data_IF_598288043798
#
_entry.id   IF_598288043798
#
_cell.length_a   1.000
_cell.length_b   1.000
_cell.length_c   1.000
_cell.angle_alpha   90.00
_cell.angle_beta   90.00
_cell.angle_gamma   90.00
#
_symmetry.space_group_name_H-M   'P 1'
#
loop_
_entity.id
_entity.type
_entity.pdbx_description
1 polymer ?
#
# COMPACT_ATOMS: atom_id res chain seq x y z
N UNK A 1 0.69 32.25 -40.96
CA UNK A 1 0.25 31.51 -42.05
C UNK A 1 0.99 30.01 -41.61
N UNK A 2 -0.06 28.84 -41.99
CA UNK A 2 1.07 27.82 -41.54
C UNK A 2 1.95 27.02 -42.47
N UNK A 3 3.33 26.41 -42.02
CA UNK A 3 4.14 26.00 -42.79
C UNK A 3 3.56 25.13 -44.40
N UNK A 4 2.44 24.31 -44.03
CA UNK A 4 1.63 23.48 -44.76
C UNK A 4 0.97 24.53 -45.81
N UNK A 5 0.40 25.61 -45.72
CA UNK A 5 -0.35 26.65 -46.59
C UNK A 5 0.62 27.52 -47.76
N UNK A 6 2.15 27.05 -47.09
CA UNK A 6 3.29 27.97 -47.73
C UNK A 6 3.89 26.60 -48.94
N UNK A 7 4.06 25.54 -48.34
CA UNK A 7 4.35 24.44 -49.24
C UNK A 7 3.20 24.62 -50.40
N UNK A 8 1.86 24.53 -50.23
CA UNK A 8 0.74 24.07 -51.22
C UNK A 8 0.51 25.37 -52.56
N UNK A 9 1.44 26.51 -51.98
CA UNK A 9 1.36 27.48 -52.97
C UNK A 9 2.26 27.68 -53.45
N UNK A 10 3.77 26.95 -53.50
CA UNK A 10 4.83 27.08 -54.56
C UNK A 10 5.37 25.32 -55.04
N UNK A 11 4.11 24.66 -55.25
CA UNK A 11 4.68 23.24 -55.60
C UNK A 11 3.85 22.77 -56.92
N UNK A 12 2.96 23.78 -57.51
CA UNK A 12 2.90 23.98 -59.30
C UNK A 12 4.17 23.78 -60.01
N UNK A 13 4.59 22.34 -60.23
CA UNK A 13 5.65 22.43 -61.37
C UNK A 13 6.87 21.57 -60.75
N UNK A 14 6.65 21.19 -59.49
CA UNK A 14 7.82 19.78 -59.79
C UNK A 14 7.67 18.13 -60.25
N UNK A 15 8.62 17.72 -60.77
CA UNK A 15 8.12 16.12 -60.96
C UNK A 15 7.74 15.34 -59.52
N UNK A 16 7.15 14.35 -59.25
CA UNK A 16 6.93 13.73 -58.55
C UNK A 16 7.90 13.06 -57.93
N UNK A 17 8.82 12.64 -58.64
CA UNK A 17 10.17 11.92 -57.60
C UNK A 17 10.97 12.86 -56.54
N UNK A 18 10.41 14.29 -56.67
CA UNK A 18 11.26 15.36 -56.02
C UNK A 18 10.46 15.92 -54.28
N UNK A 19 9.26 14.95 -54.64
CA UNK A 19 8.25 15.14 -53.79
C UNK A 19 8.32 14.09 -52.56
N UNK A 20 8.65 13.23 -53.26
CA UNK A 20 8.87 11.75 -51.95
C UNK A 20 10.23 11.97 -51.20
N UNK A 21 11.10 12.50 -51.96
CA UNK A 21 12.37 12.68 -51.13
C UNK A 21 12.10 13.84 -50.10
N UNK A 22 11.82 14.97 -50.37
CA UNK A 22 11.40 15.97 -49.47
C UNK A 22 10.12 15.50 -48.36
N UNK A 23 9.85 14.50 -48.56
CA UNK A 23 8.62 13.53 -47.19
C UNK A 23 9.59 13.02 -46.51
N UNK A 24 10.05 12.08 -47.10
CA UNK A 24 11.18 11.28 -46.65
C UNK A 24 12.56 11.99 -45.63
N UNK A 25 12.88 12.50 -46.06
CA UNK A 25 13.96 14.14 -45.40
C UNK A 25 13.19 14.41 -44.29
N UNK A 26 11.78 15.00 -44.70
CA UNK A 26 11.20 15.92 -43.38
C UNK A 26 10.78 14.59 -42.37
N UNK A 27 10.56 13.12 -42.49
CA UNK A 27 9.89 12.78 -41.91
C UNK A 27 11.75 11.81 -40.52
N UNK A 28 12.17 12.11 -41.46
CA UNK A 28 13.37 11.65 -40.90
C UNK A 28 14.25 12.26 -39.89
N UNK A 29 14.07 13.92 -39.97
CA UNK A 29 14.21 15.39 -39.28
C UNK A 29 12.96 15.51 -38.58
N UNK A 30 12.01 14.52 -38.72
CA UNK A 30 10.81 14.85 -37.80
C UNK A 30 11.09 13.55 -36.10
N UNK A 31 11.40 12.26 -36.74
CA UNK A 31 12.13 11.11 -36.39
C UNK A 31 13.21 11.61 -35.75
N UNK A 32 14.00 12.07 -36.11
CA UNK A 32 15.83 12.30 -34.91
C UNK A 32 15.20 13.28 -34.12
N UNK A 33 14.10 14.43 -34.24
CA UNK A 33 13.87 15.01 -33.13
C UNK A 33 12.94 14.39 -32.17
N UNK A 34 12.23 13.50 -32.18
CA UNK A 34 11.52 12.78 -31.19
C UNK A 34 12.42 11.74 -30.69
N UNK A 35 13.51 11.15 -31.31
CA UNK A 35 14.39 10.09 -30.84
C UNK A 35 15.15 11.56 -29.62
N UNK A 36 15.70 12.18 -30.04
CA UNK A 36 16.43 13.11 -29.27
C UNK A 36 15.80 13.90 -28.49
N UNK A 37 14.60 14.05 -28.73
CA UNK A 37 13.76 14.63 -27.01
C UNK A 37 13.09 13.39 -26.38
N UNK A 38 13.01 12.26 -27.16
CA UNK A 38 13.70 10.85 -25.66
C UNK A 38 14.32 10.62 -24.96
N UNK A 39 15.56 10.55 -25.80
CA UNK A 39 16.95 10.58 -25.43
C UNK A 39 17.12 11.55 -24.41
N UNK A 40 16.67 13.12 -24.76
CA UNK A 40 16.99 14.16 -23.33
C UNK A 40 15.89 14.25 -22.33
N UNK A 41 14.62 13.24 -22.50
CA UNK A 41 13.55 13.01 -21.28
C UNK A 41 14.11 12.24 -20.30
N UNK A 42 14.82 10.86 -20.82
CA UNK A 42 15.36 9.39 -20.40
C UNK A 42 16.53 10.51 -19.76
N UNK A 43 17.52 10.47 -20.24
CA UNK A 43 18.66 11.56 -19.84
C UNK A 43 18.32 12.36 -18.85
N UNK A 44 17.55 13.43 -18.69
CA UNK A 44 17.06 14.04 -17.36
C UNK A 44 16.64 13.33 -15.99
N UNK A 45 15.95 12.38 -16.49
CA UNK A 45 15.41 11.40 -15.56
C UNK A 45 16.63 10.71 -14.99
N UNK A 46 17.81 10.22 -15.65
CA UNK A 46 18.89 9.79 -14.96
C UNK A 46 19.69 10.71 -14.26
N UNK A 47 19.82 12.74 -14.49
CA UNK A 47 20.58 13.41 -13.73
C UNK A 47 19.90 13.55 -12.90
N UNK A 48 18.32 13.58 -12.61
CA UNK A 48 17.27 13.88 -11.47
C UNK A 48 17.61 12.84 -10.64
N UNK A 49 17.79 11.70 -10.84
CA UNK A 49 17.94 11.00 -9.74
C UNK A 49 19.06 10.09 -9.52
N UNK A 50 20.23 10.79 -9.27
CA UNK A 50 21.52 10.75 -8.93
C UNK A 50 22.06 9.04 -9.23
N UNK A 51 21.53 8.20 -10.03
CA UNK A 51 22.22 7.00 -10.64
C UNK A 51 23.74 6.95 -11.09
N UNK A 52 24.39 6.42 -10.50
CA UNK A 52 26.11 6.58 -11.14
C UNK A 52 26.05 5.71 -11.72
N UNK A 53 26.38 5.07 -13.23
CA UNK A 53 26.65 4.30 -14.09
C UNK A 53 28.24 4.27 -14.31
N UNK A 54 28.60 2.85 -14.14
CA UNK A 54 30.37 2.39 -14.11
C UNK A 54 30.13 1.59 -15.34
N UNK A 55 31.16 2.03 -16.43
CA UNK A 55 30.91 1.10 -17.74
C UNK A 55 32.08 0.05 -17.21
N UNK A 56 31.74 -0.85 -17.58
CA UNK A 56 32.96 -2.08 -17.14
C UNK A 56 33.12 -2.91 -19.10
N UNK A 57 34.34 -2.81 -18.65
CA UNK A 57 34.96 -3.04 -20.45
C UNK A 57 34.48 -4.63 -21.09
N UNK A 58 34.17 -4.65 -22.59
CA UNK A 58 33.80 -5.50 -23.07
C UNK A 58 35.37 -5.90 -23.85
N UNK A 59 35.26 -7.14 -23.79
CA UNK A 59 36.65 -7.64 -24.90
C UNK A 59 35.52 -8.73 -26.27
N UNK A 60 36.24 -8.50 -26.86
CA UNK A 60 35.86 -9.29 -28.32
C UNK A 60 35.95 -10.99 -28.48
N UNK A 61 35.29 -11.78 -28.63
CA UNK A 61 35.48 -12.69 -29.56
C UNK A 61 34.23 -13.93 -29.78
N UNK A 62 33.78 -13.17 -31.49
CA UNK A 62 33.61 -14.71 -32.03
C UNK A 62 32.34 -15.13 -31.49
N UNK A 63 31.25 -14.72 -32.11
CA UNK A 63 30.07 -15.82 -32.75
C UNK A 63 30.02 -16.09 -33.97
N UNK A 64 30.42 -17.01 -34.99
CA UNK A 64 29.65 -16.35 -36.49
C UNK A 64 27.88 -16.60 -36.85
N UNK A 65 27.73 -15.69 -37.75
CA UNK A 65 26.03 -15.79 -38.45
C UNK A 65 26.45 -16.81 -39.36
N UNK A 66 25.53 -17.88 -38.99
CA UNK A 66 24.76 -18.17 -40.64
C UNK A 66 23.40 -17.55 -41.06
N UNK A 67 23.06 -17.16 -42.05
CA UNK A 67 21.65 -17.02 -42.54
C UNK A 67 21.46 -17.11 -43.29
N UNK A 68 19.97 -17.60 -43.12
CA UNK A 68 19.35 -17.94 -43.85
C UNK A 68 17.94 -17.41 -44.30
N UNK A 69 17.60 -16.46 -45.48
CA UNK A 69 16.06 -15.80 -45.66
C UNK A 69 14.90 -16.40 -45.92
N UNK A 70 13.99 -15.67 -45.61
CA UNK A 70 13.00 -15.60 -46.70
C UNK A 70 12.29 -14.28 -45.96
N UNK A 71 12.05 -13.37 -46.80
CA UNK A 71 11.63 -11.82 -46.65
C UNK A 71 10.42 -11.97 -46.18
N UNK A 72 9.96 -11.57 -45.14
CA UNK A 72 8.84 -9.92 -44.67
C UNK A 72 9.43 -9.22 -43.86
N UNK A 73 9.31 -7.76 -43.74
CA UNK A 73 9.93 -6.55 -43.00
C UNK A 73 9.98 -6.95 -41.34
N UNK A 74 11.03 -7.83 -41.13
CA UNK A 74 11.27 -7.79 -39.72
C UNK A 74 12.42 -6.56 -39.69
N UNK A 75 11.96 -5.52 -38.62
CA UNK A 75 12.33 -4.63 -38.24
C UNK A 75 13.02 -5.31 -36.77
N UNK A 76 14.35 -5.63 -36.80
CA UNK A 76 14.77 -6.45 -35.61
C UNK A 76 15.36 -5.00 -34.57
N UNK A 77 14.37 -5.18 -33.80
CA UNK A 77 15.11 -4.56 -32.29
C UNK A 77 16.32 -5.07 -32.56
N UNK A 78 17.12 -4.61 -31.92
CA UNK A 78 18.72 -5.13 -31.68
C UNK A 78 18.20 -5.75 -30.16
N UNK A 79 18.15 -7.26 -29.96
CA UNK A 79 18.39 -7.71 -29.21
C UNK A 79 18.63 -6.63 -27.96
N UNK A 80 19.91 -6.61 -27.86
CA UNK A 80 20.55 -5.87 -27.08
C UNK A 80 19.53 -4.48 -26.47
N UNK A 81 19.15 -3.96 -27.25
CA UNK A 81 18.34 -2.69 -27.32
C UNK A 81 16.80 -3.15 -26.46
N UNK A 82 16.18 -4.27 -26.67
CA UNK A 82 15.07 -4.67 -25.70
C UNK A 82 15.38 -5.20 -24.29
N UNK A 83 16.66 -6.12 -24.34
CA UNK A 83 17.00 -6.29 -23.37
C UNK A 83 17.53 -5.13 -22.22
N UNK A 84 17.96 -4.38 -23.20
CA UNK A 84 18.54 -3.16 -21.96
C UNK A 84 17.20 -2.22 -21.73
N UNK A 85 15.90 -2.39 -22.47
CA UNK A 85 14.50 -1.60 -21.72
C UNK A 85 13.82 -2.44 -20.72
N UNK A 86 14.59 -3.35 -21.08
CA UNK A 86 13.83 -5.03 -19.94
C UNK A 86 14.60 -4.45 -18.38
N UNK A 87 15.83 -4.69 -18.81
CA UNK A 87 16.98 -4.22 -17.33
C UNK A 87 16.37 -2.79 -16.78
N UNK A 88 16.35 -1.93 -17.63
CA UNK A 88 15.73 -0.23 -17.19
C UNK A 88 14.35 -0.48 -16.29
N UNK A 89 13.48 -1.38 -17.00
CA UNK A 89 12.38 -1.50 -16.36
C UNK A 89 12.27 -2.36 -14.98
N UNK A 90 12.88 -3.29 -15.08
CA UNK A 90 13.04 -3.61 -14.18
C UNK A 90 13.96 -3.23 -12.89
N UNK A 91 14.89 -2.30 -12.84
CA UNK A 91 15.35 -1.40 -11.82
C UNK A 91 14.50 -0.13 -11.39
N UNK A 92 13.85 -0.11 -12.43
CA UNK A 92 12.95 1.27 -12.05
C UNK A 92 11.62 0.66 -10.60
N UNK A 93 11.50 1.94 -9.68
CA UNK A 93 10.99 1.73 -8.52
C UNK A 93 9.11 1.27 -8.92
N UNK A 94 8.71 1.37 -8.16
CA UNK A 94 7.10 0.74 -8.89
C UNK A 94 6.54 2.26 -8.72
N UNK A 95 6.72 3.17 -8.45
CA UNK A 95 6.28 4.49 -8.40
C UNK A 95 6.60 4.91 -9.68
N UNK A 96 7.78 4.88 -10.15
CA UNK A 96 8.46 5.56 -11.48
C UNK A 96 7.10 4.68 -12.30
N UNK A 97 7.20 3.60 -12.46
CA UNK A 97 6.13 2.66 -13.45
C UNK A 97 5.02 2.98 -13.86
N UNK A 98 4.32 3.55 -12.44
CA UNK A 98 3.11 3.83 -12.58
C UNK A 98 2.96 5.37 -13.27
N UNK A 99 3.79 6.11 -12.77
CA UNK A 99 3.80 7.61 -13.36
C UNK A 99 4.15 7.58 -14.33
N UNK A 100 5.33 6.36 -15.50
CA UNK A 100 5.50 6.40 -16.61
C UNK A 100 4.06 5.85 -17.25
N UNK A 101 3.66 4.59 -16.62
CA UNK A 101 2.26 4.25 -17.57
C UNK A 101 1.08 5.32 -16.96
N UNK A 102 0.88 6.39 -16.53
CA UNK A 102 0.09 7.21 -15.91
C UNK A 102 0.16 8.53 -17.57
N UNK A 103 1.79 8.98 -17.39
CA UNK A 103 2.39 10.01 -18.71
C UNK A 103 2.19 9.16 -20.09
N UNK A 104 1.94 8.14 -19.77
CA UNK A 104 1.86 7.23 -20.95
C UNK A 104 0.69 7.36 -21.87
N UNK A 105 -0.59 6.86 -20.80
CA UNK A 105 -1.52 7.23 -20.79
C UNK A 105 -2.57 8.45 -21.46
N UNK A 106 -1.76 9.80 -21.13
CA UNK A 106 -2.11 10.95 -20.49
C UNK A 106 -1.33 11.77 -21.80
N UNK A 107 -0.06 11.24 -22.74
CA UNK A 107 0.00 11.77 -23.49
C UNK A 107 0.15 11.23 -24.90
N UNK A 108 -0.78 10.05 -24.83
CA UNK A 108 -1.16 9.76 -26.24
C UNK A 108 -2.45 10.40 -26.83
N UNK A 109 -2.11 11.63 -27.82
CA UNK A 109 -3.64 11.86 -28.53
C UNK A 109 -3.90 11.03 -28.95
N UNK A 110 -5.23 11.04 -29.57
CA UNK A 110 -5.98 10.08 -30.44
C UNK A 110 -5.49 9.88 -31.83
N UNK A 111 -4.49 8.70 -31.92
CA UNK A 111 -3.86 8.85 -33.05
C UNK A 111 -4.70 8.25 -33.82
N UNK A 112 -5.08 8.29 -35.31
CA UNK A 112 -5.97 8.10 -36.12
C UNK A 112 -5.53 6.52 -36.57
N UNK A 113 -6.94 5.61 -36.56
CA UNK A 113 -6.27 4.26 -36.59
C UNK A 113 -5.82 3.74 -37.95
N UNK A 114 -5.03 4.74 -38.42
CA UNK A 114 -4.71 4.00 -40.05
C UNK A 114 -2.88 4.19 -39.89
N UNK A 115 -2.33 4.12 -38.80
CA UNK A 115 -0.55 4.25 -38.61
C UNK A 115 -0.65 3.22 -38.11
N UNK A 116 -0.11 1.98 -39.08
CA UNK A 116 -0.11 0.46 -38.65
C UNK A 116 1.00 0.59 -38.12
N UNK A 117 2.28 1.72 -38.07
CA UNK A 117 3.54 1.30 -36.98
C UNK A 117 2.89 1.58 -35.46
N UNK A 118 2.47 2.77 -35.39
CA UNK A 118 1.56 3.06 -33.97
C UNK A 118 0.81 1.84 -33.23
N UNK A 119 0.50 1.41 -34.33
CA UNK A 119 -0.75 0.28 -33.68
C UNK A 119 0.36 -0.91 -33.19
N UNK A 120 1.54 -1.38 -34.15
CA UNK A 120 2.49 -2.60 -33.55
C UNK A 120 3.01 -1.95 -32.25
N UNK A 121 3.61 -0.86 -32.13
CA UNK A 121 4.47 -0.57 -30.83
C UNK A 121 3.88 -0.68 -29.55
N UNK A 122 2.25 -0.24 -29.94
CA UNK A 122 1.07 0.44 -28.75
C UNK A 122 0.76 -1.68 -28.30
N UNK A 123 0.64 -2.45 -29.30
CA UNK A 123 0.65 -3.96 -29.08
C UNK A 123 1.94 -4.34 -27.98
N UNK A 124 3.13 -4.27 -28.36
CA UNK A 124 4.24 -4.86 -28.31
C UNK A 124 4.54 -4.44 -26.56
N UNK A 125 4.44 -2.73 -26.76
CA UNK A 125 4.01 -1.95 -24.97
C UNK A 125 2.63 -3.02 -24.34
N UNK A 126 2.01 -3.41 -24.52
CA UNK A 126 0.93 -3.71 -24.08
C UNK A 126 1.25 -5.36 -23.80
N UNK A 127 1.39 -6.02 -24.35
CA UNK A 127 1.98 -7.11 -24.86
C UNK A 127 3.33 -7.44 -23.39
N UNK A 128 3.99 -6.46 -23.32
CA UNK A 128 5.79 -5.96 -22.22
C UNK A 128 4.90 -6.24 -20.98
N UNK A 129 4.00 -5.49 -21.06
CA UNK A 129 3.03 -4.56 -19.51
C UNK A 129 2.20 -5.62 -19.49
N UNK A 130 1.48 -6.54 -20.13
CA UNK A 130 0.71 -7.87 -19.41
C UNK A 130 1.13 -9.13 -19.05
N UNK A 131 2.75 -9.35 -19.41
CA UNK A 131 3.55 -9.74 -18.85
C UNK A 131 4.54 -9.77 -17.52
N UNK A 132 4.67 -8.20 -17.58
CA UNK A 132 5.06 -7.63 -16.42
C UNK A 132 4.33 -7.96 -15.12
N UNK A 133 2.45 -7.89 -15.58
CA UNK A 133 1.75 -7.81 -14.82
C UNK A 133 0.92 -9.33 -14.42
N UNK A 134 1.61 -10.25 -15.35
CA UNK A 134 1.51 -11.61 -14.54
C UNK A 134 2.68 -12.27 -13.87
N UNK A 135 3.67 -11.25 -13.44
CA UNK A 135 4.39 -11.61 -12.43
C UNK A 135 3.88 -11.36 -10.84
N UNK A 136 4.39 -12.43 -9.83
CA UNK A 136 3.87 -12.22 -8.52
C UNK A 136 4.04 -10.75 -8.07
N UNK A 137 5.44 -10.05 -8.50
CA UNK A 137 5.13 -8.53 -8.29
C UNK A 137 4.10 -7.43 -9.23
N UNK A 138 3.72 -7.77 -10.20
CA UNK A 138 2.68 -7.67 -10.93
C UNK A 138 1.17 -7.85 -10.67
N UNK A 139 0.94 -8.99 -9.92
CA UNK A 139 0.01 -8.89 -9.69
C UNK A 139 -0.62 -9.12 -8.24
N UNK A 140 0.96 -8.60 -7.75
CA UNK A 140 1.20 -7.62 -6.13
C UNK A 140 0.58 -6.36 -6.16
N UNK A 141 0.94 -5.31 -7.50
CA UNK A 141 0.55 -4.43 -8.06
C UNK A 141 -0.91 -4.28 -8.28
N UNK A 142 -1.36 -5.31 -8.90
CA UNK A 142 -3.26 -5.22 -9.29
C UNK A 142 -4.02 -5.36 -7.90
N UNK A 143 -3.45 -6.36 -6.81
CA UNK A 143 -4.02 -6.31 -5.36
C UNK A 143 -3.68 -5.12 -4.69
N UNK A 144 -3.12 -4.56 -4.73
CA UNK A 144 -2.77 -2.81 -3.93
C UNK A 144 -3.43 -1.70 -4.58
N UNK A 145 -3.76 -1.81 -5.97
CA UNK A 145 -4.24 -0.81 -7.00
C UNK A 145 -6.17 -1.11 -7.41
N UNK A 146 -7.01 -1.24 -6.82
CA UNK A 146 -8.73 -1.51 -7.23
C UNK A 146 -9.42 -0.79 -8.35
N UNK A 147 -8.32 0.14 -9.15
CA UNK A 147 -8.74 0.53 -10.22
C UNK A 147 -8.53 0.11 -11.46
N UNK A 148 -7.62 -0.86 -11.40
CA UNK A 148 -7.51 -1.74 -12.46
C UNK A 148 -8.36 -3.11 -12.95
N UNK A 149 -8.82 -3.18 -11.58
CA UNK A 149 -9.58 -4.53 -11.75
C UNK A 149 -10.18 -5.12 -12.28
N UNK A 150 -11.37 -4.53 -13.69
CA UNK A 150 -12.71 -3.96 -13.97
C UNK A 150 -12.35 -4.92 -15.29
N UNK A 151 -11.11 -5.24 -15.96
CA UNK A 151 -10.92 -6.42 -17.12
C UNK A 151 -10.83 -7.54 -16.78
N UNK A 152 -11.22 -8.54 -16.04
CA UNK A 152 -11.47 -9.85 -15.85
C UNK A 152 -12.62 -10.97 -15.42
N UNK A 153 -13.83 -10.40 -16.58
CA UNK A 153 -15.38 -10.68 -16.30
C UNK A 153 -15.20 -11.04 -18.20
N UNK A 154 -14.70 -12.25 -18.42
CA UNK A 154 -15.43 -12.71 -19.36
C UNK A 154 -13.85 -13.58 -20.03
N UNK A 155 -14.32 -14.67 -20.20
CA UNK A 155 -13.11 -15.74 -21.12
C UNK A 155 -13.60 -17.20 -20.20
N UNK A 156 -14.81 -18.18 -20.27
CA UNK A 156 -14.65 -19.24 -19.72
C UNK A 156 -14.82 -20.28 -21.32
N UNK A 157 -13.12 -20.78 -21.35
CA UNK A 157 -12.63 -21.37 -22.49
C UNK A 157 -11.17 -21.59 -22.25
N UNK A 158 -10.64 -22.25 -21.37
CA UNK A 158 -9.41 -22.73 -21.74
C UNK A 158 -8.65 -23.60 -19.88
N UNK A 159 -9.57 -24.30 -19.48
CA UNK A 159 -9.29 -25.11 -18.27
C UNK A 159 -8.34 -25.93 -18.25
N UNK A 160 -8.31 -26.70 -19.43
CA UNK A 160 -7.23 -28.33 -19.24
C UNK A 160 -5.97 -28.02 -20.02
N UNK A 161 -5.74 -27.00 -20.26
CA UNK A 161 -4.00 -26.92 -20.84
C UNK A 161 -3.57 -26.14 -19.65
N UNK A 162 -4.10 -25.06 -18.75
CA UNK A 162 -3.11 -24.58 -17.16
C UNK A 162 -3.08 -25.71 -16.30
N UNK A 163 -3.76 -26.79 -16.46
CA UNK A 163 -3.65 -27.87 -15.54
C UNK A 163 -2.10 -28.67 -15.71
N UNK A 164 -2.12 -28.98 -16.43
CA UNK A 164 -0.61 -29.66 -16.95
C UNK A 164 0.88 -28.75 -16.51
N UNK A 165 0.23 -27.23 -16.96
CA UNK A 165 1.42 -26.58 -17.00
C UNK A 165 2.14 -26.10 -15.21
N UNK A 166 1.02 -25.79 -14.48
CA UNK A 166 0.89 -25.69 -13.36
C UNK A 166 1.69 -26.47 -12.26
N UNK A 167 1.58 -27.50 -12.88
CA UNK A 167 2.36 -28.96 -12.06
C UNK A 167 3.82 -28.81 -12.82
N UNK A 168 4.38 -28.30 -13.76
CA UNK A 168 5.57 -28.11 -14.46
C UNK A 168 6.13 -27.04 -13.60
N UNK A 169 5.67 -25.49 -13.35
CA UNK A 169 6.13 -24.14 -13.04
C UNK A 169 6.11 -24.36 -11.56
N UNK A 170 6.04 -25.15 -10.53
CA UNK A 170 5.94 -25.10 -8.97
C UNK A 170 7.11 -25.84 -8.89
N UNK A 171 8.04 -26.36 -9.49
CA UNK A 171 9.47 -26.30 -9.57
C UNK A 171 10.63 -25.32 -10.07
N UNK A 172 10.20 -24.30 -10.14
CA UNK A 172 11.38 -23.19 -10.98
C UNK A 172 11.23 -21.99 -11.06
N UNK A 173 10.46 -21.36 -9.80
CA UNK A 173 9.94 -20.22 -9.46
C UNK A 173 10.17 -19.89 -7.81
N UNK A 174 11.38 -20.20 -7.29
CA UNK A 174 11.96 -19.69 -6.37
C UNK A 174 13.25 -18.53 -6.91
N UNK A 175 14.03 -17.81 -5.84
CA UNK A 175 14.83 -16.77 -5.86
C UNK A 175 14.70 -15.41 -6.33
N UNK A 176 14.23 -14.84 -5.91
CA UNK A 176 14.43 -13.47 -4.84
C UNK A 176 14.80 -14.22 -3.86
N UNK A 177 16.03 -14.58 -3.35
CA UNK A 177 17.09 -15.60 -2.21
C UNK A 177 17.42 -13.97 -1.57
N UNK A 178 16.50 -13.80 -0.48
CA UNK A 178 16.62 -12.98 0.43
C UNK A 178 17.94 -14.20 1.52
N UNK A 179 18.90 -14.36 0.69
CA UNK A 179 20.12 -15.26 1.57
C UNK A 179 19.64 -15.32 2.85
N UNK A 180 19.09 -15.77 4.03
CA UNK A 180 19.44 -15.50 5.88
C UNK A 180 20.40 -16.51 5.92
N UNK A 181 21.26 -15.76 6.83
CA UNK A 181 22.52 -16.51 7.49
C UNK A 181 22.01 -17.49 8.21
N UNK A 182 22.93 -18.46 8.67
CA UNK A 182 22.29 -20.03 9.51
C UNK A 182 21.84 -19.29 10.46
N UNK A 183 22.19 -18.18 10.96
CA UNK A 183 22.15 -17.38 12.44
C UNK A 183 20.83 -17.13 12.37
N UNK A 184 20.64 -16.37 11.05
CA UNK A 184 19.10 -15.96 11.34
C UNK A 184 18.08 -17.15 11.24
N UNK A 185 18.31 -18.19 10.09
CA UNK A 185 17.64 -19.26 10.68
C UNK A 185 17.54 -19.86 11.64
N UNK A 186 18.14 -20.55 12.11
CA UNK A 186 18.52 -21.43 13.61
C UNK A 186 17.89 -20.58 15.02
N UNK A 187 17.94 -19.15 14.52
CA UNK A 187 16.93 -18.14 15.88
C UNK A 187 15.60 -18.10 15.34
N UNK A 188 15.50 -18.45 13.80
CA UNK A 188 13.80 -18.03 13.87
C UNK A 188 12.96 -19.66 14.11
N UNK A 189 13.67 -20.55 13.66
CA UNK A 189 13.84 -21.89 14.37
C UNK A 189 13.21 -22.13 15.74
N UNK A 190 14.46 -21.25 16.73
CA UNK A 190 14.35 -21.59 18.03
C UNK A 190 13.27 -20.85 18.12
N UNK A 191 12.61 -19.36 18.15
CA UNK A 191 11.40 -18.83 18.96
C UNK A 191 10.30 -19.69 18.52
N UNK A 192 9.95 -20.08 16.70
CA UNK A 192 9.14 -21.16 16.87
C UNK A 192 8.78 -22.34 17.54
N UNK A 193 9.74 -23.18 18.03
CA UNK A 193 10.14 -24.22 19.02
C UNK A 193 9.31 -24.04 20.64
N UNK A 194 10.10 -22.68 20.71
CA UNK A 194 10.22 -21.90 21.85
C UNK A 194 8.92 -21.18 22.68
N UNK A 195 8.40 -21.07 21.82
CA UNK A 195 6.70 -20.03 22.59
C UNK A 195 6.57 -19.80 24.10
N UNK A 196 7.43 -20.73 24.61
CA UNK A 196 6.98 -20.51 26.40
C UNK A 196 7.79 -20.24 27.62
N UNK A 197 9.32 -19.92 26.51
CA UNK A 197 10.67 -19.23 27.46
C UNK A 197 10.41 -18.04 28.35
N UNK A 198 10.93 -17.41 28.70
CA UNK A 198 11.41 -15.83 29.50
C UNK A 198 11.74 -14.99 27.39
N UNK A 199 10.35 -13.87 28.05
CA UNK A 199 10.49 -12.58 27.48
C UNK A 199 12.26 -12.35 26.92
N UNK A 200 12.74 -12.28 28.05
CA UNK A 200 14.41 -11.89 27.94
C UNK A 200 15.20 -12.85 26.93
N UNK A 201 15.21 -14.18 26.81
CA UNK A 201 15.42 -14.96 26.47
C UNK A 201 15.31 -15.12 25.06
N UNK A 202 13.89 -15.24 24.65
CA UNK A 202 13.41 -14.69 23.43
C UNK A 202 13.60 -13.79 22.36
N UNK A 203 13.58 -12.73 23.32
CA UNK A 203 14.24 -11.32 22.02
C UNK A 203 15.57 -11.66 21.44
N UNK A 204 16.63 -12.12 22.20
CA UNK A 204 17.44 -12.43 21.07
C UNK A 204 17.40 -12.87 19.71
N UNK A 205 17.10 -14.20 19.78
CA UNK A 205 16.75 -14.62 18.30
C UNK A 205 15.51 -14.14 18.27
N UNK A 206 14.54 -13.60 18.38
CA UNK A 206 13.11 -12.72 18.01
C UNK A 206 14.00 -11.72 17.00
N UNK A 207 14.99 -11.25 17.55
CA UNK A 207 15.39 -9.88 16.64
C UNK A 207 16.54 -10.73 15.50
N UNK A 208 16.97 -11.72 15.89
CA UNK A 208 17.98 -12.37 14.76
C UNK A 208 17.13 -12.73 13.44
N UNK A 209 15.89 -13.91 13.81
CA UNK A 209 15.01 -13.97 12.98
C UNK A 209 14.33 -13.05 12.61
N UNK A 210 14.11 -11.99 12.67
CA UNK A 210 13.51 -10.72 12.21
C UNK A 210 13.09 -10.61 11.12
N UNK A 211 13.73 -10.62 9.41
CA UNK A 211 13.62 -10.40 8.05
C UNK A 211 12.88 -11.70 8.07
N UNK A 212 13.43 -12.98 8.32
CA UNK A 212 12.41 -14.36 8.18
C UNK A 212 11.30 -14.35 8.68
N UNK A 213 10.45 -13.71 9.58
CA UNK A 213 9.41 -13.80 9.94
C UNK A 213 8.88 -13.08 9.30
N UNK A 214 9.73 -11.67 9.39
CA UNK A 214 8.61 -10.46 8.35
C UNK A 214 8.59 -10.67 6.94
N UNK A 215 9.70 -11.18 6.27
CA UNK A 215 8.90 -12.18 4.47
C UNK A 215 7.55 -13.39 4.93
N UNK A 216 7.72 -13.80 5.73
CA UNK A 216 6.56 -14.93 6.09
C UNK A 216 5.03 -14.31 6.23
N UNK A 217 5.46 -13.17 7.16
CA UNK A 217 3.91 -12.43 7.67
C UNK A 217 3.18 -11.92 6.43
N UNK A 218 4.14 -11.04 5.45
CA UNK A 218 4.25 -10.09 4.57
C UNK A 218 3.92 -11.39 3.37
N UNK A 219 3.97 -12.71 3.47
CA UNK A 219 3.24 -13.75 2.13
C UNK A 219 2.04 -14.31 2.74
N UNK A 220 1.99 -14.21 3.86
CA UNK A 220 0.72 -14.60 4.28
C UNK A 220 -0.65 -13.83 4.72
N UNK A 221 -1.41 -13.87 4.19
CA UNK A 221 -2.72 -13.05 4.38
C UNK A 221 -3.39 -13.43 5.81
N UNK A 222 -3.47 -14.87 6.37
CA UNK A 222 -4.22 -15.29 7.19
C UNK A 222 -4.07 -15.18 8.21
N UNK A 223 -4.05 -14.03 9.94
CA UNK A 223 -3.52 -14.09 11.03
C UNK A 223 -3.38 -15.77 11.64
N UNK A 224 -4.46 -16.77 11.28
CA UNK A 224 -3.93 -17.51 12.26
C UNK A 224 -3.23 -18.80 11.63
N UNK A 225 -2.67 -18.33 10.67
CA UNK A 225 -1.15 -19.37 10.20
C UNK A 225 -0.14 -18.46 10.58
N UNK A 226 -0.05 -17.00 10.77
CA UNK A 226 1.27 -16.23 11.62
C UNK A 226 0.94 -17.07 13.11
N UNK A 227 0.02 -16.74 13.66
CA UNK A 227 0.28 -17.22 15.02
C UNK A 227 -0.01 -18.51 15.15
N UNK A 228 0.12 -19.53 14.46
CA UNK A 228 -0.14 -20.68 14.90
C UNK A 228 1.47 -21.44 14.77
N UNK A 229 2.52 -20.20 14.18
CA UNK A 229 3.54 -20.52 13.21
C UNK A 229 4.61 -19.71 14.10
N UNK A 230 4.16 -18.74 14.77
CA UNK A 230 4.83 -17.49 15.76
C UNK A 230 3.80 -17.55 17.35
N UNK A 231 3.63 -18.71 17.92
CA UNK A 231 2.87 -18.54 18.84
C UNK A 231 3.44 -17.57 20.15
N UNK A 232 4.27 -17.19 20.16
CA UNK A 232 5.05 -16.01 21.18
C UNK A 232 4.00 -14.88 21.25
N UNK A 233 3.51 -14.53 20.18
CA UNK A 233 2.86 -12.91 19.66
C UNK A 233 1.36 -13.45 20.52
N UNK A 234 0.95 -14.32 20.77
CA UNK A 234 -0.33 -14.30 21.47
C UNK A 234 -0.20 -14.72 23.25
N UNK A 235 0.87 -14.19 23.52
CA UNK A 235 1.47 -14.26 24.84
C UNK A 235 1.13 -13.13 25.58
N UNK A 236 0.69 -12.82 26.83
CA UNK A 236 0.67 -12.03 27.71
C UNK A 236 1.49 -10.67 27.33
N UNK A 237 3.01 -11.42 27.18
CA UNK A 237 3.81 -9.74 27.00
C UNK A 237 4.10 -9.88 25.41
N UNK A 238 3.53 -10.80 24.62
CA UNK A 238 4.05 -11.24 22.83
C UNK A 238 4.01 -9.25 22.51
N UNK A 239 2.53 -8.69 23.00
CA UNK A 239 2.56 -6.81 22.22
C UNK A 239 4.07 -6.58 22.25
N UNK A 240 5.29 -7.14 22.99
CA UNK A 240 6.52 -6.78 22.81
C UNK A 240 7.23 -6.70 21.76
N UNK A 241 6.82 -8.01 21.41
CA UNK A 241 7.48 -8.93 20.16
C UNK A 241 6.59 -7.89 18.88
N UNK A 242 5.21 -7.79 18.83
CA UNK A 242 4.81 -7.00 17.89
C UNK A 242 4.92 -5.32 17.76
N UNK A 243 5.76 -4.61 18.45
CA UNK A 243 6.46 -3.48 18.84
C UNK A 243 7.74 -3.85 17.94
N UNK A 244 9.06 -4.94 18.62
CA UNK A 244 10.05 -4.57 18.13
C UNK A 244 9.86 -5.16 16.88
N UNK A 245 8.72 -5.76 16.32
CA UNK A 245 8.78 -6.40 14.37
C UNK A 245 8.19 -5.28 13.89
N UNK A 246 7.31 -4.07 14.02
CA UNK A 246 7.08 -3.17 13.90
C UNK A 246 7.59 -1.76 13.94
N UNK A 247 9.12 -1.92 14.98
CA UNK A 247 9.92 -0.85 14.53
C UNK A 247 10.63 -0.79 13.64
N UNK A 248 10.97 -1.86 13.22
CA UNK A 248 11.46 -2.72 11.95
C UNK A 248 10.94 -2.15 10.51
N UNK A 249 9.75 -2.26 10.57
CA UNK A 249 8.74 -1.65 9.53
C UNK A 249 8.97 -0.37 9.30
N UNK A 250 8.93 0.41 10.61
CA UNK A 250 8.34 2.25 10.67
C UNK A 250 9.14 2.60 11.25
N UNK A 251 9.90 3.76 11.60
CA UNK A 251 10.48 4.11 12.45
C UNK A 251 10.19 4.35 14.21
N UNK A 252 11.10 4.07 15.08
CA UNK A 252 10.59 4.58 16.47
C UNK A 252 10.25 5.57 16.52
N UNK A 253 9.09 6.29 16.84
CA UNK A 253 8.25 6.95 17.16
C UNK A 253 7.82 6.65 18.36
N UNK A 254 7.67 7.54 19.31
CA UNK A 254 7.18 7.79 20.70
C UNK A 254 5.45 8.51 20.39
N UNK A 255 5.05 7.21 20.41
CA UNK A 255 3.60 7.52 19.89
C UNK A 255 3.09 8.53 21.33
N UNK A 256 3.37 8.23 22.54
CA UNK A 256 2.74 9.20 23.57
C UNK A 256 2.66 10.23 23.55
N UNK A 257 4.22 10.55 23.16
CA UNK A 257 4.75 11.62 23.09
C UNK A 257 4.46 12.55 22.11
N UNK A 258 4.39 11.95 21.04
CA UNK A 258 3.66 13.11 19.71
C UNK A 258 2.40 13.18 19.50
N UNK A 259 1.36 12.42 20.07
CA UNK A 259 -0.21 12.61 20.68
C UNK A 259 -0.24 13.65 21.32
N UNK A 260 0.27 13.34 22.54
CA UNK A 260 -0.07 14.56 23.42
C UNK A 260 0.67 16.06 23.03
N UNK A 261 1.88 15.56 22.64
CA UNK A 261 2.12 17.32 21.41
C UNK A 261 1.01 17.49 20.86
N UNK A 262 0.26 16.60 20.11
CA UNK A 262 -0.59 17.75 18.81
C UNK A 262 -1.98 17.47 19.46
N UNK A 263 -2.37 17.25 20.90
CA UNK A 263 -3.68 17.26 21.60
C UNK A 263 -4.58 18.47 21.73
N UNK A 264 -3.70 19.19 22.36
CA UNK A 264 -4.50 20.64 22.22
C UNK A 264 -4.82 21.37 20.68
N UNK A 265 -4.22 21.16 20.29
CA UNK A 265 -4.64 21.60 18.68
C UNK A 265 -5.96 21.01 17.88
N UNK A 266 -5.05 19.70 18.07
CA UNK A 266 -6.35 18.55 17.81
C UNK A 266 -8.17 18.62 18.63
N UNK A 267 -7.87 18.99 19.85
CA UNK A 267 -8.92 19.48 20.86
C UNK A 267 -9.75 20.96 20.17
N UNK A 268 -8.58 22.03 20.20
CA UNK A 268 -9.30 22.92 19.39
C UNK A 268 -10.08 22.74 18.15
N UNK A 269 -9.20 22.26 16.69
CA UNK A 269 -10.02 21.81 15.83
C UNK A 269 -11.27 20.70 16.10
N UNK A 270 -11.44 20.10 16.53
CA UNK A 270 -12.60 19.22 16.98
C UNK A 270 -13.96 20.01 17.56
N UNK A 271 -13.15 20.85 18.79
CA UNK A 271 -14.35 21.49 19.06
C UNK A 271 -15.13 22.65 18.83
N UNK A 272 -14.25 23.18 17.38
CA UNK A 272 -14.90 24.16 16.57
C UNK A 272 -15.58 23.21 15.30
N UNK A 273 -14.95 22.13 14.62
CA UNK A 273 -15.57 21.60 14.00
C UNK A 273 -16.41 20.17 13.69
N UNK A 274 -16.73 19.82 15.11
CA UNK A 274 -17.57 18.77 15.20
C UNK A 274 -19.05 19.29 15.53
N UNK A 275 -20.09 19.07 14.62
CA UNK A 275 -21.47 19.15 14.45
C UNK A 275 -22.30 18.72 15.76
N UNK A 276 -21.73 17.09 16.07
CA UNK A 276 -22.80 16.82 16.77
C UNK A 276 -22.97 17.29 17.90
N UNK A 277 -23.45 17.85 18.95
CA UNK A 277 -24.08 18.47 20.02
C UNK A 277 -23.28 17.90 20.94
N UNK A 278 -23.73 16.48 21.43
CA UNK A 278 -23.73 15.81 22.50
C UNK A 278 -22.27 15.55 22.35
N UNK A 279 -21.23 15.08 21.43
CA UNK A 279 -19.87 15.23 21.17
C UNK A 279 -18.91 16.54 21.50
N UNK A 280 -19.55 17.44 21.08
CA UNK A 280 -19.25 19.07 21.54
C UNK A 280 -19.28 19.44 22.73
N UNK A 281 -20.15 19.20 23.07
CA UNK A 281 -20.54 19.58 24.62
C UNK A 281 -19.00 18.53 25.65
N UNK A 282 -19.36 17.56 25.67
CA UNK A 282 -17.85 16.69 26.15
C UNK A 282 -16.63 16.75 25.10
N UNK A 283 -16.44 17.53 24.31
CA UNK A 283 -15.38 18.32 23.86
C UNK A 283 -15.16 19.88 24.38
N UNK A 284 -16.55 20.21 25.24
CA UNK A 284 -15.95 21.51 25.44
C UNK A 284 -15.94 21.83 26.83
N UNK A 285 -16.07 20.53 27.60
CA UNK A 285 -15.56 20.50 29.11
C UNK A 285 -14.34 19.46 29.48
N UNK A 286 -13.59 19.35 28.72
CA UNK A 286 -12.72 18.09 28.36
C UNK A 286 -11.27 18.83 29.75
N UNK A 287 -10.89 20.42 29.66
CA UNK A 287 -9.98 20.95 30.11
C UNK A 287 -9.89 20.74 31.88
N UNK A 288 -11.05 20.03 32.28
CA UNK A 288 -11.42 20.23 33.66
C UNK A 288 -11.24 18.70 34.21
N UNK A 289 -11.15 17.65 32.92
CA UNK A 289 -10.71 16.29 33.18
C UNK A 289 -9.68 15.67 33.49
N UNK A 290 -9.38 14.40 33.56
CA UNK A 290 -8.36 13.54 34.11
C UNK A 290 -8.26 13.33 32.53
N UNK A 291 -6.35 13.18 31.88
CA UNK A 291 -6.13 12.77 30.96
C UNK A 291 -6.95 12.05 29.78
N UNK A 292 -7.05 10.68 30.78
CA UNK A 292 -7.58 9.56 30.20
C UNK A 292 -8.61 10.22 29.54
N UNK A 293 -9.92 11.09 30.25
CA UNK A 293 -10.84 11.48 29.72
C UNK A 293 -10.65 12.14 28.53
N UNK A 294 -9.26 12.94 28.66
CA UNK A 294 -9.48 13.98 27.72
C UNK A 294 -9.42 13.43 25.95
N UNK A 295 -8.49 12.30 26.32
CA UNK A 295 -7.86 11.36 24.82
C UNK A 295 -9.44 11.00 24.52
N UNK A 296 -10.22 10.21 25.30
CA UNK A 296 -11.52 9.66 24.88
C UNK A 296 -12.43 10.63 24.06
N UNK A 297 -12.32 11.52 24.94
CA UNK A 297 -13.26 13.02 24.06
C UNK A 297 -13.02 13.56 23.06
N UNK A 298 -11.49 13.56 22.72
CA UNK A 298 -10.97 13.48 21.08
C UNK A 298 -11.21 12.91 20.47
N UNK A 299 -11.16 10.93 20.85
CA UNK A 299 -11.59 10.16 20.23
C UNK A 299 -12.46 10.23 19.74
N UNK A 300 -13.85 10.07 20.42
CA UNK A 300 -15.20 10.51 20.23
C UNK A 300 -15.48 11.75 19.55
N UNK A 301 -14.61 12.54 19.55
CA UNK A 301 -14.51 13.95 18.48
C UNK A 301 -13.91 13.53 16.60
N UNK A 302 -13.55 13.26 16.91
CA UNK A 302 -12.26 12.41 15.88
C UNK A 302 -13.45 11.19 14.90
N UNK A 303 -13.89 10.56 15.88
CA UNK A 303 -15.10 10.01 14.97
C UNK A 303 -16.77 10.29 14.66
N UNK A 304 -16.59 11.36 15.53
CA UNK A 304 -17.98 12.12 15.12
C UNK A 304 -17.47 13.35 13.91
N UNK A 305 -16.22 13.94 13.46
CA UNK A 305 -15.42 14.04 12.09
C UNK A 305 -15.10 13.71 11.18
N UNK A 306 -14.83 12.14 11.54
CA UNK A 306 -13.80 11.58 10.12
C UNK A 306 -15.01 10.54 10.03
N UNK A 307 -16.20 10.51 10.11
CA UNK A 307 -17.57 9.74 10.25
C UNK A 307 -17.95 10.29 8.91
N UNK A 308 -17.94 9.34 7.69
CA UNK A 308 -18.47 9.53 6.68
C UNK A 308 -20.10 9.33 7.08
N UNK A 309 -20.95 10.42 7.37
CA UNK A 309 -22.39 10.38 7.11
C UNK A 309 -22.95 9.99 5.48
N UNK A 310 -22.98 8.80 5.02
CA UNK A 310 -23.75 8.91 4.06
C UNK A 310 -23.44 7.64 3.14
N UNK A 311 -22.37 7.07 3.32
CA UNK A 311 -22.25 5.65 2.48
C UNK A 311 -22.64 4.40 3.06
N UNK A 312 -24.08 3.90 2.64
CA UNK A 312 -23.84 2.66 3.10
C UNK A 312 -23.29 1.82 2.01
N UNK A 313 -22.38 1.33 2.92
CA UNK A 313 -21.56 -0.18 2.47
C UNK A 313 -22.36 -0.83 1.43
N UNK A 314 -23.76 -0.81 1.76
CA UNK A 314 -24.22 -2.53 1.54
C UNK A 314 -25.84 -1.98 1.58
N UNK A 315 -26.44 -1.02 1.09
CA UNK A 315 -27.79 -0.28 1.09
C UNK A 315 -28.48 -0.66 2.64
N UNK A 316 -27.76 -1.47 3.45
CA UNK A 316 -28.23 -1.47 4.98
C UNK A 316 -28.24 -0.33 5.92
N UNK A 317 -28.35 -0.20 6.99
CA UNK A 317 -28.91 0.96 7.85
C UNK A 317 -27.45 1.70 8.54
N UNK A 318 -27.70 3.55 8.58
CA UNK A 318 -26.51 3.83 8.67
C UNK A 318 -26.02 3.77 10.17
N UNK A 319 -24.70 3.32 9.99
CA UNK A 319 -23.51 3.49 11.24
C UNK A 319 -23.84 4.75 12.12
N UNK A 320 -24.30 4.30 13.76
CA UNK A 320 -24.01 5.51 14.33
C UNK A 320 -22.52 5.73 14.81
N UNK A 321 -22.58 7.16 15.20
CA UNK A 321 -20.96 7.73 15.56
C UNK A 321 -20.69 6.53 17.05
N UNK A 322 -21.91 6.15 17.50
CA UNK A 322 -21.52 4.98 18.86
C UNK A 322 -21.05 4.14 18.46
N UNK A 323 -21.68 3.14 17.34
CA UNK A 323 -20.89 2.00 16.95
C UNK A 323 -19.52 2.12 16.19
N UNK A 324 -19.39 3.36 15.36
CA UNK A 324 -18.31 3.80 15.05
C UNK A 324 -16.83 3.62 15.85
N UNK A 325 -17.42 4.11 17.22
CA UNK A 325 -16.04 4.49 18.78
C UNK A 325 -16.29 2.78 19.40
N UNK A 326 -17.56 2.18 19.21
CA UNK A 326 -17.24 0.52 19.49
C UNK A 326 -16.55 -0.75 18.13
N UNK A 327 -16.30 -0.03 17.59
CA UNK A 327 -15.32 -0.44 16.63
C UNK A 327 -13.62 -0.55 17.14
N UNK A 328 -13.53 0.27 17.91
CA UNK A 328 -12.68 1.02 18.27
C UNK A 328 -12.36 0.25 19.66
N UNK A 329 -13.13 0.99 20.34
CA UNK A 329 -13.46 0.82 22.29
C UNK A 329 -14.16 -0.21 22.46
N UNK A 330 -14.40 -1.08 22.72
CA UNK A 330 -15.97 -1.71 23.47
C UNK A 330 -16.17 -1.50 24.84
N UNK A 331 -16.94 -0.79 25.38
CA UNK A 331 -17.53 -0.71 27.01
C UNK A 331 -17.91 -2.15 27.56
N UNK A 332 -16.79 -2.23 28.39
CA UNK A 332 -17.61 -3.16 29.64
C UNK A 332 -17.72 -3.05 30.87
N UNK A 333 -18.83 -3.76 31.85
CA UNK A 333 -19.26 -3.03 32.86
C UNK A 333 -18.27 -3.79 34.08
N UNK A 334 -17.56 -4.51 33.97
CA UNK A 334 -16.86 -5.48 34.88
C UNK A 334 -15.90 -6.36 33.60
N UNK A 335 -14.73 -6.39 34.67
CA UNK A 335 -13.53 -7.32 34.58
C UNK A 335 -14.25 -8.69 34.24
N UNK A 336 -14.96 -9.31 34.87
CA UNK A 336 -15.62 -10.71 34.67
C UNK A 336 -16.57 -10.92 33.56
N UNK A 337 -17.24 -9.78 33.03
CA UNK A 337 -18.17 -10.06 31.76
C UNK A 337 -17.48 -9.65 30.51
N UNK A 338 -16.45 -9.17 30.29
CA UNK A 338 -15.83 -8.64 28.72
C UNK A 338 -15.70 -9.85 27.83
N UNK A 339 -15.71 -11.25 28.41
CA UNK A 339 -15.38 -12.26 27.29
C UNK A 339 -16.92 -12.48 27.08
N UNK A 340 -17.77 -12.61 27.95
CA UNK A 340 -19.41 -12.39 27.30
C UNK A 340 -19.57 -11.04 26.20
N UNK A 341 -19.12 -9.93 26.28
CA UNK A 341 -19.04 -8.67 25.57
C UNK A 341 -18.52 -9.04 24.37
N UNK A 342 -17.26 -9.46 24.21
CA UNK A 342 -16.51 -9.66 23.12
C UNK A 342 -17.28 -10.53 22.13
N UNK A 343 -18.06 -12.02 22.80
CA UNK A 343 -18.18 -12.71 22.26
C UNK A 343 -20.21 -12.26 21.51
N UNK A 344 -20.48 -11.48 22.24
CA UNK A 344 -22.20 -10.74 21.93
C UNK A 344 -22.06 -9.43 20.89
N UNK A 345 -20.50 -9.18 21.04
CA UNK A 345 -19.83 -8.14 19.82
C UNK A 345 -19.96 -8.93 18.56
N UNK A 346 -18.96 -10.16 18.80
CA UNK A 346 -19.25 -11.34 17.20
C UNK A 346 -19.73 -11.63 17.03
N UNK A 347 -21.04 -11.77 17.17
CA UNK A 347 -22.06 -12.38 17.54
C UNK A 347 -23.00 -11.29 16.06
N UNK A 348 -22.85 -9.72 16.75
CA UNK A 348 -23.58 -8.63 16.56
C UNK A 348 -22.76 -8.23 14.87
N UNK A 349 -21.52 -8.49 14.83
CA UNK A 349 -20.67 -8.03 13.46
C UNK A 349 -21.28 -8.93 12.14
N UNK A 350 -20.94 -10.36 12.69
CA UNK A 350 -21.36 -11.52 11.81
C UNK A 350 -22.84 -11.33 11.91
N UNK A 351 -23.15 -10.77 12.33
CA UNK A 351 -25.17 -10.36 12.03
C UNK A 351 -25.06 -9.65 10.33
N UNK A 352 -24.11 -8.45 10.95
CA UNK A 352 -24.53 -7.52 9.97
C UNK A 352 -22.88 -7.59 8.95
N UNK A 353 -22.50 -8.92 8.92
CA UNK A 353 -21.74 -9.52 7.64
C UNK A 353 -20.07 -8.40 8.00
N UNK A 354 -19.62 -8.06 9.21
CA UNK A 354 -18.35 -7.63 9.46
C UNK A 354 -17.73 -8.32 10.06
N UNK A 355 -16.27 -8.59 9.89
CA UNK A 355 -15.37 -9.38 10.72
C UNK A 355 -14.98 -8.49 11.66
N UNK A 356 -14.66 -9.58 12.95
CA UNK A 356 -14.13 -9.02 14.47
C UNK A 356 -12.68 -8.39 13.99
N UNK A 357 -12.56 -7.30 14.04
CA UNK A 357 -11.16 -6.53 14.37
C UNK A 357 -10.70 -6.35 15.20
N UNK A 358 -9.40 -6.41 15.52
CA UNK A 358 -8.68 -5.75 16.59
C UNK A 358 -9.46 -4.48 17.40
N UNK A 359 -9.87 -4.53 18.50
CA UNK A 359 -10.48 -3.51 19.70
C UNK A 359 -10.14 -3.92 21.08
N UNK A 360 -10.39 -2.18 21.93
CA UNK A 360 -9.55 -2.16 23.20
C UNK A 360 -11.15 -2.23 23.89
N UNK A 361 -10.62 -3.16 25.37
CA UNK A 361 -11.58 -3.30 26.18
C UNK A 361 -11.60 -2.15 27.04
N UNK A 362 -12.87 -0.91 27.47
CA UNK A 362 -12.44 -0.42 28.46
C UNK A 362 -13.24 -0.78 29.50
N UNK A 363 -13.22 -0.35 30.67
CA UNK A 363 -13.89 -0.82 31.91
C UNK A 363 -14.90 0.14 32.27
N UNK A 364 -16.03 0.13 32.39
CA UNK A 364 -16.93 1.67 32.68
C UNK A 364 -18.70 1.17 32.55
N UNK A 365 -19.51 2.34 32.87
CA UNK A 365 -21.05 1.66 32.26
C UNK A 365 -21.21 2.85 31.07
N UNK A 366 -20.30 3.91 30.92
CA UNK A 366 -20.40 4.41 29.99
C UNK A 366 -18.51 5.16 29.55
N UNK A 367 -18.55 6.01 28.28
CA UNK A 367 -17.18 6.84 27.96
C UNK A 367 -16.89 7.94 28.95
N UNK A 368 -17.82 8.57 29.67
CA UNK A 368 -17.19 9.77 30.88
C UNK A 368 -17.02 8.62 31.91
N UNK A 369 -17.27 7.41 32.20
CA UNK A 369 -17.03 6.69 33.81
C UNK A 369 -16.18 6.11 33.31
N UNK A 370 -15.00 5.76 32.40
CA UNK A 370 -13.78 4.69 32.31
C UNK A 370 -12.91 4.38 33.12
N UNK A 371 -13.27 3.12 34.13
CA UNK A 371 -12.10 2.63 34.87
C UNK A 371 -10.57 3.14 34.38
N UNK A 372 -10.09 3.99 35.63
CA UNK A 372 -8.51 4.54 34.64
C UNK A 372 -7.72 2.99 35.12
N UNK A 373 -6.50 3.44 34.10
CA UNK A 373 -5.77 2.11 34.31
C UNK A 373 -6.07 0.49 34.11
N UNK A 374 -7.02 0.20 33.62
CA UNK A 374 -7.37 -1.01 32.90
C UNK A 374 -7.80 -0.89 31.46
N UNK A 375 -7.49 -1.47 30.55
CA UNK A 375 -7.35 -1.41 29.31
C UNK A 375 -7.32 -2.64 28.69
N UNK A 376 -8.00 -3.70 27.63
CA UNK A 376 -7.68 -4.77 27.55
C UNK A 376 -7.07 -5.15 26.14
N UNK A 377 -6.56 -5.02 25.29
CA UNK A 377 -6.60 -5.12 23.72
C UNK A 377 -7.03 -6.30 23.42
N UNK A 378 -7.93 -6.54 22.47
CA UNK A 378 -8.07 -8.30 22.12
C UNK A 378 -8.06 -8.41 20.61
N UNK A 379 -7.33 -9.44 19.80
CA UNK A 379 -7.28 -9.75 19.02
C UNK A 379 -7.01 -11.14 18.56
N UNK A 380 -8.27 -11.53 18.33
CA UNK A 380 -8.54 -13.16 17.68
C UNK A 380 -7.85 -13.88 18.78
N UNK A 381 -7.94 -13.78 20.15
CA UNK A 381 -7.73 -14.88 21.11
C UNK A 381 -6.81 -14.29 21.82
N UNK A 382 -5.70 -13.24 20.82
CA UNK A 382 -4.70 -12.81 21.95
C UNK A 382 -5.41 -11.63 22.96
N UNK A 383 -5.01 -11.05 24.64
CA UNK A 383 -5.23 -10.57 24.96
C UNK A 383 -3.77 -9.51 25.71
N UNK A 384 -4.10 -8.04 25.68
CA UNK A 384 -2.68 -7.63 26.01
C UNK A 384 -3.45 -6.68 26.97
N UNK A 385 -2.86 -6.65 28.36
CA UNK A 385 -3.60 -5.36 29.17
C UNK A 385 -2.48 -4.38 29.35
N UNK A 386 -3.21 -2.94 29.94
CA UNK A 386 -2.60 -1.81 29.87
C UNK A 386 -3.37 -1.19 30.15
N UNK A 387 -2.22 -0.16 31.33
CA UNK A 387 -2.27 0.94 32.43
C UNK A 387 -2.55 2.22 31.48
N UNK A 388 -1.81 1.53 29.94
CA UNK A 388 -2.22 3.47 29.58
C UNK A 388 -3.21 3.42 27.99
N UNK A 389 -3.98 4.02 28.14
CA UNK A 389 -4.84 3.84 26.68
C UNK A 389 -4.46 4.89 25.37
N UNK A 390 -3.29 5.22 25.66
CA UNK A 390 -2.38 5.54 24.31
C UNK A 390 -1.45 4.28 23.84
N UNK A 391 -0.88 3.92 24.79
CA UNK A 391 -0.08 2.49 24.38
C UNK A 391 -1.33 1.23 24.09
N UNK A 392 -2.65 1.34 24.54
CA UNK A 392 -3.42 0.53 24.17
C UNK A 392 -3.26 0.48 22.44
N UNK A 393 -3.80 2.32 22.44
CA UNK A 393 -4.35 2.27 21.12
C UNK A 393 -2.91 2.38 19.78
N UNK A 394 -1.93 2.48 20.28
CA UNK A 394 -0.17 2.70 19.42
C UNK A 394 -0.30 0.46 19.37
N UNK A 395 -0.27 -0.25 20.14
CA UNK A 395 -0.24 -1.51 19.97
C UNK A 395 -1.64 -1.76 18.68
N UNK A 396 -2.74 -1.46 19.09
CA UNK A 396 -3.97 -1.44 18.05
C UNK A 396 -3.31 -1.55 17.16
N UNK A 397 -2.76 0.39 16.73
CA UNK A 397 -2.36 0.32 14.65
C UNK A 397 -1.08 -0.78 14.73
N UNK A 398 -0.05 -1.01 15.71
CA UNK A 398 1.04 -1.74 15.13
C UNK A 398 0.36 -3.32 14.76
N UNK A 399 -0.80 -3.85 15.33
CA UNK A 399 -1.09 -4.84 15.09
C UNK A 399 -2.02 -5.35 13.79
N UNK A 400 -2.47 -4.05 13.53
CA UNK A 400 -3.10 -3.89 12.11
C UNK A 400 -2.04 -3.53 10.83
N UNK A 401 -1.01 -3.10 11.03
CA UNK A 401 -0.13 -2.97 9.95
C UNK A 401 1.20 -3.73 9.46
N UNK A 402 1.40 -4.47 10.92
CA UNK A 402 2.52 -6.01 11.23
C UNK A 402 1.87 -6.87 10.49
N UNK A 403 0.44 -7.25 10.91
CA UNK A 403 -0.64 -8.35 10.32
C UNK A 403 -0.93 -7.91 8.68
N UNK A 404 -1.14 -6.86 8.24
CA UNK A 404 -1.98 -6.56 7.40
C UNK A 404 -3.05 -6.74 7.11
N UNK A 405 -3.45 -6.12 8.53
CA UNK A 405 -5.12 -6.14 8.69
C UNK A 405 -5.45 -5.05 8.04
N UNK A 406 -6.77 -5.44 7.88
CA UNK A 406 -7.75 -4.19 7.21
C UNK A 406 -8.39 -3.22 8.44
N UNK A 407 -8.05 -2.18 7.89
CA UNK A 407 -8.74 -0.94 8.82
C UNK A 407 -10.86 -1.52 9.04
N UNK A 408 -10.95 -1.38 10.20
CA UNK A 408 -12.67 -1.63 10.32
C UNK A 408 -13.65 -0.04 9.49
N UNK A 409 -14.12 -0.99 8.12
CA UNK A 409 -14.98 0.65 7.38
C UNK A 409 -15.71 1.20 8.29
N UNK A 410 -16.72 0.80 9.56
CA UNK A 410 -16.72 2.11 10.32
C UNK A 410 -16.31 3.19 10.61
N UNK A 411 -14.92 3.28 10.92
CA UNK A 411 -14.09 3.71 11.66
C UNK A 411 -12.45 4.57 10.50
N UNK A 412 -12.72 3.68 9.70
CA UNK A 412 -11.07 3.38 8.71
C UNK A 412 -10.23 4.97 8.61
N UNK A 413 -11.07 5.75 8.55
CA UNK A 413 -10.54 7.38 8.47
C UNK A 413 -10.32 7.46 9.98
N UNK A 414 -10.78 7.35 11.17
CA UNK A 414 -9.69 7.41 12.42
C UNK A 414 -8.23 6.73 12.46
N UNK A 415 -8.36 5.72 12.07
CA UNK A 415 -7.17 5.47 11.98
C UNK A 415 -6.17 5.56 10.82
N UNK A 416 -6.84 5.79 9.45
CA UNK A 416 -5.88 6.30 8.64
C UNK A 416 -5.51 7.94 9.30
N UNK A 417 -5.87 8.69 9.80
CA UNK A 417 -6.16 10.00 10.59
C UNK A 417 -4.60 9.50 11.25
N UNK A 418 -4.59 8.70 12.30
CA UNK A 418 -3.75 8.57 13.57
C UNK A 418 -2.55 8.19 13.17
N UNK A 419 -2.73 7.18 11.83
CA UNK A 419 -1.50 6.43 11.73
C UNK A 419 -0.55 7.52 11.09
N UNK A 420 -1.29 8.33 10.55
CA UNK A 420 -0.54 9.61 8.88
C UNK A 420 -0.12 10.35 9.82
N UNK A 421 -0.87 10.97 11.09
CA UNK A 421 -0.74 12.00 11.94
C UNK A 421 1.08 11.28 12.93
N UNK A 422 1.24 10.26 13.20
CA UNK A 422 1.77 9.78 14.23
C UNK A 422 2.89 9.49 13.63
N UNK A 423 3.12 8.76 12.17
CA UNK A 423 4.03 7.93 11.43
C UNK A 423 4.05 8.88 10.28
N UNK A 424 3.81 9.86 9.97
CA UNK A 424 3.92 10.94 8.95
C UNK A 424 4.16 10.11 7.56
N UNK A 425 4.04 8.94 7.73
CA UNK A 425 3.56 7.75 6.30
C UNK A 425 2.65 7.80 6.17
N UNK A 426 2.05 7.84 4.66
CA UNK A 426 0.74 8.01 3.67
C UNK A 426 0.56 6.57 3.75
N UNK A 427 -0.76 6.56 4.56
CA UNK A 427 -1.10 5.13 3.69
C UNK A 427 -1.84 5.02 2.26
N UNK A 428 -1.54 4.47 2.12
CA UNK A 428 -2.08 3.88 0.42
C UNK A 428 -3.53 4.29 0.16
N UNK A 429 -4.06 4.24 1.31
CA UNK A 429 -5.44 4.04 1.06
C UNK A 429 -6.14 5.50 0.42
N UNK A 430 -7.51 5.95 -0.04
CA UNK A 430 -8.14 6.71 -0.75
C UNK A 430 -8.44 7.64 0.60
N UNK A 431 -7.60 8.46 1.08
CA UNK A 431 -8.15 9.18 1.99
C UNK A 431 -9.27 9.88 1.85
N UNK A 432 -10.50 10.30 2.78
CA UNK A 432 -11.51 11.24 2.60
C UNK A 432 -10.68 12.45 2.63
N UNK A 433 -11.48 13.55 2.36
CA UNK A 433 -11.47 14.91 2.39
C UNK A 433 -11.33 15.67 3.63
N UNK A 434 -11.76 15.13 4.41
CA UNK A 434 -11.76 15.27 5.99
C UNK A 434 -10.67 14.58 6.50
N UNK A 435 -10.38 13.97 6.66
CA UNK A 435 -8.67 13.31 7.19
C UNK A 435 -7.32 13.65 6.15
N UNK A 436 -7.83 14.68 4.93
CA UNK A 436 -6.98 15.59 4.59
C UNK A 436 -6.77 16.76 4.82
N UNK A 437 -7.86 17.57 5.20
CA UNK A 437 -8.27 19.00 5.84
C UNK A 437 -7.67 18.83 6.99
N UNK A 438 -8.14 17.32 8.14
CA UNK A 438 -7.03 17.41 9.55
C UNK A 438 -6.35 17.64 9.72
N UNK A 439 -5.45 16.47 8.52
CA UNK A 439 -4.29 16.47 8.45
C UNK A 439 -3.32 17.40 8.15
N UNK A 440 -3.96 18.61 7.13
CA UNK A 440 -3.27 19.60 7.06
C UNK A 440 -3.42 21.05 7.86
N UNK A 441 -4.32 20.73 8.66
CA UNK A 441 -4.43 21.76 9.80
C UNK A 441 -3.57 21.65 10.99
N UNK A 442 -3.32 19.84 11.36
CA UNK A 442 -1.91 19.32 11.97
C UNK A 442 -0.77 20.00 12.05
N UNK A 443 -0.58 19.96 10.68
CA UNK A 443 0.90 20.62 9.89
C UNK A 443 0.98 21.77 9.84
N UNK A 444 -0.02 22.60 9.45
CA UNK A 444 0.38 24.30 9.54
C UNK A 444 0.67 24.62 10.35
N UNK A 445 2.01 25.74 10.81
CA UNK A 445 2.78 25.82 11.81
C UNK A 445 1.99 27.61 12.30
N UNK A 446 1.54 27.44 13.49
CA UNK A 446 1.24 28.22 14.46
C UNK A 446 2.04 29.87 14.20
#
# INVERSE_FOLDING_TARGET
MSFNKFLMTHSKGLPTETVHNINDENNRYEMNIKKELWFDIVKNIIDSTNIIVFPSKISHKDIQITKIRNADFDYLYDENEFEAINEALIEMNWASLAQLFYDWKSSSPHANENDGIAKKEKYDIEISLKQILKTEAGECFLKTCPSLGYYNSNNNTSNNYLKRKHEETMNTTSEDNLLFTNVEIESDEFVRGNSNIQLNDLLPHWRLGMKIRQSYINSNVDLNLILDKYKAYSRSDGYQLINDDFKSLFSDVNFEHKFLEVLPKLTVFLQQNVLNKSVAANLKSISNKGLTDQIIAVLMGLHAYLYESGKKADGKSKISIANSIKFMILLSNNIQSHDTEILTWREELLRQNYTFQPTIIAFGTDYDSIVQNNFILYCDGMKFQFVNLLRAIEILLNIHMLFNLKWPIPNQNVYIFLFNMIYGKFCKSKQSANVKTLLNYMKAKE
#
